data_IF_386542393616
#
_entry.id   IF_386542393616
#
_cell.length_a   1.000
_cell.length_b   1.000
_cell.length_c   1.000
_cell.angle_alpha   90.00
_cell.angle_beta   90.00
_cell.angle_gamma   90.00
#
_symmetry.space_group_name_H-M   'P 1'
#
loop_
_entity.id
_entity.type
_entity.pdbx_description
1 polymer ?
#
# COMPACT_ATOMS: atom_id res chain seq x y z
N UNK A 1 85.95 17.14 -25.45
CA UNK A 1 84.63 16.79 -25.82
C UNK A 1 83.55 15.85 -24.66
N UNK A 2 82.90 16.07 -23.53
CA UNK A 2 82.57 17.43 -23.41
C UNK A 2 82.07 17.80 -21.75
N UNK A 3 82.29 19.06 -21.61
CA UNK A 3 81.78 19.17 -19.95
C UNK A 3 81.03 18.81 -19.20
N UNK A 4 80.51 18.33 -18.16
CA UNK A 4 79.73 18.78 -17.23
C UNK A 4 79.41 19.60 -16.90
N UNK A 5 77.97 20.47 -16.35
CA UNK A 5 77.63 21.22 -15.59
C UNK A 5 76.84 20.24 -14.46
N UNK A 6 77.14 21.10 -13.04
CA UNK A 6 76.44 20.65 -11.64
C UNK A 6 75.92 21.41 -11.68
N UNK A 7 74.42 21.05 -11.62
CA UNK A 7 73.62 22.11 -10.87
C UNK A 7 73.09 21.66 -9.28
N UNK A 8 72.90 22.70 -8.72
CA UNK A 8 72.40 22.72 -7.79
C UNK A 8 71.11 23.36 -7.31
N UNK A 9 70.68 22.02 -6.12
CA UNK A 9 69.16 22.13 -6.11
C UNK A 9 69.10 23.13 -4.91
N UNK A 10 68.13 24.28 -4.63
CA UNK A 10 67.38 25.22 -3.78
C UNK A 10 66.15 24.24 -3.65
N UNK A 11 66.32 23.89 -2.28
CA UNK A 11 65.02 23.47 -1.40
C UNK A 11 64.25 24.75 -0.94
N UNK A 12 62.96 25.02 -1.32
CA UNK A 12 62.10 26.08 -0.81
C UNK A 12 61.48 25.20 0.29
N UNK A 13 61.34 25.58 1.43
CA UNK A 13 60.39 25.58 2.32
C UNK A 13 59.04 26.07 2.02
N UNK A 14 57.86 25.29 1.93
CA UNK A 14 56.66 26.31 1.55
C UNK A 14 56.10 26.42 3.27
N UNK A 15 55.38 27.75 3.84
CA UNK A 15 54.51 27.60 5.02
C UNK A 15 53.48 26.34 4.73
N UNK A 16 53.63 25.78 6.02
CA UNK A 16 52.26 24.99 6.74
C UNK A 16 51.39 26.08 6.85
N UNK A 17 49.76 25.87 6.29
CA UNK A 17 48.54 26.82 6.64
C UNK A 17 48.10 25.98 7.65
N UNK A 18 47.82 26.31 8.46
CA UNK A 18 47.18 26.12 10.08
C UNK A 18 45.64 25.79 9.65
N UNK A 19 45.42 24.47 9.08
CA UNK A 19 43.73 24.81 8.76
C UNK A 19 43.61 24.78 10.50
N UNK A 20 42.42 26.03 10.35
CA UNK A 20 41.27 25.96 12.09
C UNK A 20 40.21 25.38 11.73
N UNK A 21 40.23 23.69 12.09
CA UNK A 21 38.85 23.28 12.43
C UNK A 21 38.12 23.63 13.28
N UNK A 22 36.84 23.40 12.33
CA UNK A 22 35.79 24.25 12.68
C UNK A 22 35.00 23.58 13.33
N UNK A 23 34.33 23.77 14.96
CA UNK A 23 33.85 22.88 16.10
C UNK A 23 32.35 22.27 15.34
N UNK A 24 32.37 20.83 15.91
CA UNK A 24 31.96 20.23 15.41
C UNK A 24 29.88 20.74 15.70
N UNK A 25 29.22 20.85 14.59
CA UNK A 25 27.81 20.82 14.43
C UNK A 25 27.02 19.73 15.32
N UNK A 26 26.35 20.63 16.57
CA UNK A 26 25.30 19.95 16.93
C UNK A 26 24.37 19.09 16.11
N UNK A 27 24.74 17.55 15.50
CA UNK A 27 23.48 17.15 15.31
C UNK A 27 22.63 16.58 16.03
N UNK A 28 21.11 17.76 15.64
CA UNK A 28 20.32 17.66 16.25
C UNK A 28 19.86 16.50 16.45
N UNK A 29 19.40 15.60 17.06
CA UNK A 29 18.92 14.51 17.68
C UNK A 29 17.49 14.49 16.52
N UNK A 30 17.34 13.40 15.54
CA UNK A 30 16.00 13.34 14.58
C UNK A 30 14.98 13.33 15.95
N UNK A 31 14.30 14.14 15.53
CA UNK A 31 12.68 14.49 16.14
C UNK A 31 11.99 13.19 16.18
N UNK A 32 11.57 13.02 17.41
CA UNK A 32 10.60 11.99 17.47
C UNK A 32 9.59 12.51 16.70
N UNK A 33 8.52 11.31 16.13
CA UNK A 33 7.71 11.38 15.68
C UNK A 33 6.59 11.22 16.27
N UNK A 34 5.29 11.79 16.33
CA UNK A 34 4.55 11.82 16.79
C UNK A 34 3.76 10.63 17.16
N UNK A 35 3.55 9.96 18.26
CA UNK A 35 3.27 9.10 18.64
C UNK A 35 1.27 8.73 17.61
N UNK A 36 1.45 7.49 16.51
CA UNK A 36 -0.28 7.13 16.24
C UNK A 36 -1.14 7.50 17.10
N UNK A 37 -1.94 8.12 16.23
CA UNK A 37 -3.47 8.43 17.05
C UNK A 37 -4.36 6.76 16.93
N UNK A 38 -5.10 6.45 17.31
CA UNK A 38 -5.74 5.19 17.90
C UNK A 38 -6.73 5.54 17.11
N UNK A 39 -7.50 4.80 16.52
CA UNK A 39 -9.11 4.91 16.17
C UNK A 39 -9.57 4.34 16.48
N UNK A 40 -11.39 4.05 16.58
CA UNK A 40 -12.05 2.44 17.04
C UNK A 40 -13.05 2.69 15.70
N UNK A 41 -13.45 1.42 15.29
CA UNK A 41 -14.72 1.54 13.93
C UNK A 41 -16.08 1.78 14.33
N UNK A 42 -16.99 2.35 13.58
CA UNK A 42 -18.15 3.10 13.87
C UNK A 42 -18.65 1.98 12.39
N UNK A 43 -19.57 0.93 12.62
CA UNK A 43 -20.34 0.33 11.62
C UNK A 43 -21.51 1.44 11.24
N UNK A 44 -21.53 1.99 9.93
CA UNK A 44 -22.51 2.74 9.17
C UNK A 44 -23.84 2.03 8.64
N UNK A 45 -23.01 0.92 7.80
CA UNK A 45 -23.82 -0.21 7.14
C UNK A 45 -23.27 -1.40 6.80
N UNK A 46 -23.89 -2.61 6.51
CA UNK A 46 -23.61 -3.96 6.17
C UNK A 46 -24.08 -4.27 4.87
N UNK A 47 -23.42 -4.80 3.86
CA UNK A 47 -23.63 -5.02 2.54
C UNK A 47 -23.04 -6.83 2.42
N UNK A 48 -24.09 -7.75 1.49
CA UNK A 48 -23.70 -8.49 1.89
C UNK A 48 -22.29 -8.89 0.78
N UNK A 49 -21.35 -9.60 0.90
CA UNK A 49 -20.53 -10.04 0.13
C UNK A 49 -20.23 -11.52 0.13
N UNK A 50 -19.82 -11.88 -0.68
CA UNK A 50 -19.29 -13.38 -1.70
C UNK A 50 -18.74 -13.82 -0.66
N UNK A 51 -19.27 -15.01 0.13
CA UNK A 51 -18.42 -15.59 1.01
C UNK A 51 -16.92 -16.59 0.52
N UNK A 52 -17.45 -16.76 -1.02
CA UNK A 52 -16.20 -17.72 -1.44
C UNK A 52 -15.22 -16.69 -2.33
N UNK A 53 -15.24 -15.22 -2.29
CA UNK A 53 -13.85 -14.35 -2.38
C UNK A 53 -13.08 -14.13 -1.64
N UNK A 54 -12.03 -14.70 -1.72
CA UNK A 54 -10.70 -14.50 -1.63
C UNK A 54 -10.07 -13.17 -1.50
N UNK A 55 -11.01 -12.45 -0.92
CA UNK A 55 -10.16 -10.73 -1.62
C UNK A 55 -8.73 -10.07 -1.50
N UNK A 56 -8.15 -9.88 -2.26
CA UNK A 56 -7.09 -9.29 -1.94
C UNK A 56 -6.65 -7.87 -2.78
N UNK A 57 -7.51 -7.29 -3.50
CA UNK A 57 -7.56 -5.41 -3.82
C UNK A 57 -9.33 -5.17 -4.11
N UNK A 58 -9.46 -4.14 -3.70
CA UNK A 58 -10.51 -3.37 -3.04
C UNK A 58 -10.67 -2.14 -3.82
N UNK A 59 -11.24 -1.35 -4.35
CA UNK A 59 -11.51 -0.21 -4.52
C UNK A 59 -13.18 0.26 -5.16
N UNK A 60 -13.43 1.63 -4.74
CA UNK A 60 -14.84 2.18 -4.80
C UNK A 60 -14.44 2.95 -6.38
N UNK A 61 -15.44 2.84 -7.47
CA UNK A 61 -15.58 3.93 -8.32
C UNK A 61 -16.84 3.86 -8.95
N UNK A 62 -17.21 5.06 -9.71
CA UNK A 62 -18.45 5.53 -10.21
C UNK A 62 -19.32 4.51 -9.60
N UNK A 63 -20.20 4.58 -8.49
CA UNK A 63 -21.09 3.99 -7.86
C UNK A 63 -21.04 1.88 -7.36
N UNK A 64 -19.67 1.67 -7.99
CA UNK A 64 -19.66 -0.04 -7.74
C UNK A 64 -18.08 -0.16 -7.09
N UNK A 65 -18.39 -1.22 -6.22
CA UNK A 65 -16.84 -2.10 -5.64
C UNK A 65 -16.17 -2.32 -7.14
N UNK A 66 -15.18 -2.55 -7.01
CA UNK A 66 -14.18 -3.20 -8.08
C UNK A 66 -13.04 -3.93 -7.10
N UNK A 67 -12.90 -5.12 -7.61
CA UNK A 67 -11.98 -6.22 -6.80
C UNK A 67 -11.46 -7.24 -7.36
N UNK A 68 -10.20 -7.73 -6.72
CA UNK A 68 -9.37 -8.65 -7.26
C UNK A 68 -9.56 -9.61 -6.13
N UNK A 69 -10.00 -10.85 -6.73
CA UNK A 69 -9.61 -11.90 -5.60
C UNK A 69 -8.74 -13.06 -6.28
N UNK A 70 -7.73 -13.57 -5.03
CA UNK A 70 -7.12 -14.62 -5.21
C UNK A 70 -7.66 -16.36 -4.89
N UNK A 71 -6.53 -17.55 -4.96
CA UNK A 71 -6.71 -18.73 -5.15
C UNK A 71 -7.09 -18.85 -6.44
N UNK A 72 -5.74 -20.10 -6.78
CA UNK A 72 -5.39 -20.78 -8.55
C UNK A 72 -6.49 -21.35 -8.58
N UNK A 73 -6.56 -21.06 -10.22
CA UNK A 73 -8.06 -21.69 -10.45
C UNK A 73 -9.45 -21.18 -10.16
N UNK A 74 -9.43 -19.79 -9.63
CA UNK A 74 -10.38 -19.14 -8.79
C UNK A 74 -10.28 -17.57 -8.78
N UNK A 75 -9.15 -16.92 -9.08
CA UNK A 75 -8.76 -16.15 -9.20
C UNK A 75 -9.52 -14.70 -10.14
N UNK A 76 -10.01 -13.80 -9.98
CA UNK A 76 -10.91 -12.96 -10.67
C UNK A 76 -10.79 -11.94 -10.43
N UNK A 77 -10.91 -10.59 -11.28
CA UNK A 77 -11.36 -8.99 -11.18
C UNK A 77 -12.61 -9.39 -11.61
N UNK A 78 -13.29 -8.26 -10.84
CA UNK A 78 -14.65 -8.07 -10.61
C UNK A 78 -15.24 -6.83 -10.69
N UNK A 79 -16.50 -6.40 -11.18
CA UNK A 79 -17.34 -5.64 -10.61
C UNK A 79 -18.20 -5.80 -10.07
N UNK A 80 -19.03 -5.46 -8.71
CA UNK A 80 -19.48 -5.48 -7.73
C UNK A 80 -20.66 -4.39 -7.59
N UNK A 81 -22.05 -5.04 -7.61
CA UNK A 81 -22.85 -4.10 -6.83
C UNK A 81 -22.78 -4.03 -5.54
N UNK A 82 -23.15 -2.97 -4.64
CA UNK A 82 -22.80 -2.95 -3.12
C UNK A 82 -23.72 -3.31 -2.65
N UNK A 83 -24.93 -2.88 -3.19
CA UNK A 83 -26.71 -2.94 -2.52
C UNK A 83 -26.63 -4.75 -2.37
N UNK A 84 -25.96 -5.34 -3.47
CA UNK A 84 -26.99 -7.25 -3.21
C UNK A 84 -25.88 -7.95 -3.39
N UNK A 85 -24.24 -7.36 -3.16
CA UNK A 85 -22.78 -8.01 -3.61
C UNK A 85 -23.22 -8.36 -5.00
N UNK A 86 -23.91 -8.59 -5.33
CA UNK A 86 -23.96 -9.35 -7.01
C UNK A 86 -23.00 -9.06 -8.10
N UNK A 87 -21.92 -10.25 -8.68
CA UNK A 87 -20.90 -9.65 -9.52
C UNK A 87 -21.86 -9.21 -10.72
N UNK A 88 -22.03 -7.72 -11.38
CA UNK A 88 -22.08 -7.53 -12.33
C UNK A 88 -21.08 -7.46 -13.89
N UNK A 89 -19.98 -8.17 -13.69
CA UNK A 89 -19.17 -8.49 -14.23
C UNK A 89 -17.81 -8.83 -14.10
N UNK A 90 -17.71 -9.80 -14.18
CA UNK A 90 -16.03 -10.50 -13.85
C UNK A 90 -15.19 -11.20 -15.09
N UNK A 91 -14.01 -11.31 -15.09
CA UNK A 91 -12.92 -12.12 -15.87
C UNK A 91 -12.09 -12.67 -14.77
N UNK A 92 -11.98 -14.14 -15.62
CA UNK A 92 -10.83 -14.81 -14.93
C UNK A 92 -9.28 -14.58 -15.00
N UNK A 93 -8.74 -14.47 -14.19
CA UNK A 93 -7.78 -14.56 -13.60
C UNK A 93 -6.36 -15.57 -14.64
N UNK A 94 -5.64 -15.95 -15.34
CA UNK A 94 -5.21 -16.93 -15.96
C UNK A 94 -4.84 -18.05 -14.26
N UNK A 95 -5.60 -19.61 -14.59
CA UNK A 95 -5.66 -20.30 -13.93
C UNK A 95 -4.30 -20.41 -13.07
N UNK A 96 -3.58 -20.32 -13.64
CA UNK A 96 -2.12 -21.37 -12.55
C UNK A 96 -1.34 -19.99 -12.07
N UNK A 97 -2.42 -18.73 -11.96
CA UNK A 97 -1.75 -17.44 -11.16
C UNK A 97 -2.04 -16.87 -9.96
N UNK A 98 -2.20 -16.48 -8.96
CA UNK A 98 -2.71 -15.91 -7.97
C UNK A 98 -3.15 -14.69 -7.80
N UNK A 99 -4.29 -14.20 -8.53
CA UNK A 99 -4.44 -12.33 -8.13
C UNK A 99 -4.72 -11.90 -6.61
N UNK A 100 -3.88 -10.78 -6.65
CA UNK A 100 -3.56 -9.71 -5.75
C UNK A 100 -4.15 -8.35 -5.90
N UNK A 101 -3.61 -7.11 -5.47
CA UNK A 101 -3.83 -6.00 -5.24
C UNK A 101 -4.28 -5.24 -6.61
N UNK A 102 -5.17 -4.30 -6.67
CA UNK A 102 -5.99 -3.97 -7.41
C UNK A 102 -6.32 -2.26 -7.71
N UNK A 103 -5.73 -1.35 -8.38
CA UNK A 103 -5.87 -0.54 -8.49
C UNK A 103 -6.44 0.57 -9.88
N UNK A 104 -7.26 1.42 -9.89
CA UNK A 104 -7.10 2.06 -11.20
C UNK A 104 -6.77 3.07 -11.08
N UNK A 105 -6.00 3.37 -12.84
CA UNK A 105 -5.30 3.79 -13.31
C UNK A 105 -5.49 4.68 -14.65
N UNK A 106 -6.00 6.21 -14.80
CA UNK A 106 -7.19 6.52 -15.41
C UNK A 106 -8.21 5.94 -16.15
N UNK A 107 -8.22 5.33 -17.22
CA UNK A 107 -9.22 4.45 -17.58
C UNK A 107 -9.07 2.70 -17.82
N UNK A 108 -8.42 2.47 -16.84
CA UNK A 108 -7.67 0.98 -16.72
C UNK A 108 -7.56 0.80 -15.48
N UNK A 109 -8.02 -0.71 -14.71
CA UNK A 109 -7.64 -1.46 -13.86
C UNK A 109 -6.48 -1.79 -13.97
N UNK A 110 -5.47 -1.92 -12.92
CA UNK A 110 -4.18 -2.39 -13.13
C UNK A 110 -4.06 -3.71 -11.40
N UNK A 111 -4.21 -5.07 -11.85
CA UNK A 111 -3.89 -5.88 -10.72
C UNK A 111 -2.76 -6.61 -10.64
N UNK A 112 -2.01 -7.00 -9.49
CA UNK A 112 -0.75 -8.00 -9.28
C UNK A 112 -1.78 -8.93 -8.90
N UNK A 113 -0.09 -10.39 -9.18
CA UNK A 113 -0.34 -11.56 -8.80
C UNK A 113 0.85 -11.57 -7.65
N UNK A 114 0.33 -12.60 -6.94
CA UNK A 114 1.46 -13.00 -5.92
C UNK A 114 2.68 -13.27 -5.97
N UNK A 115 2.99 -14.82 -6.47
CA UNK A 115 4.52 -14.98 -6.63
C UNK A 115 4.29 -15.37 -8.23
N UNK A 116 3.64 -15.59 -9.19
CA UNK A 116 3.38 -15.30 -10.46
C UNK A 116 4.21 -14.63 -11.03
N UNK A 117 4.83 -12.80 -10.39
CA UNK A 117 5.18 -11.84 -10.89
C UNK A 117 5.24 -11.07 -11.97
N UNK A 118 3.35 -10.92 -12.18
CA UNK A 118 2.86 -10.80 -13.61
C UNK A 118 2.34 -9.39 -12.93
N UNK A 119 2.06 -8.38 -13.25
CA UNK A 119 1.47 -7.29 -13.67
C UNK A 119 0.21 -6.78 -14.98
N UNK A 120 -1.01 -6.88 -14.15
CA UNK A 120 -2.39 -7.11 -15.91
C UNK A 120 -2.68 -5.63 -15.73
N UNK A 121 -3.42 -5.51 -16.73
CA UNK A 121 -4.41 -4.03 -17.04
C UNK A 121 -5.47 -4.92 -18.03
N UNK A 122 -6.24 -3.87 -17.53
CA UNK A 122 -7.95 -4.46 -18.07
C UNK A 122 -8.54 -3.07 -18.28
N UNK A 123 -9.75 -3.40 -18.96
CA UNK A 123 -10.60 -2.38 -19.44
C UNK A 123 -11.52 -2.36 -18.36
N UNK A 124 -11.66 -0.69 -17.94
CA UNK A 124 -12.67 -0.18 -16.70
C UNK A 124 -14.17 -0.69 -17.23
N UNK A 125 -14.38 -1.30 -18.60
CA UNK A 125 -15.70 -1.42 -19.25
C UNK A 125 -15.50 -2.88 -18.95
N UNK A 126 -16.17 -3.65 -19.05
CA UNK A 126 -16.15 -5.32 -19.40
C UNK A 126 -15.32 -6.09 -18.76
N UNK A 127 -13.81 -5.73 -18.35
CA UNK A 127 -13.44 -6.05 -18.09
C UNK A 127 -12.10 -6.87 -18.77
N UNK A 128 -12.14 -6.94 -19.86
CA UNK A 128 -11.17 -6.97 -20.88
C UNK A 128 -9.61 -7.30 -20.95
N UNK A 129 -8.90 -7.80 -20.99
CA UNK A 129 -7.39 -7.65 -20.48
C UNK A 129 -6.71 -6.59 -21.80
N UNK A 130 -5.86 -6.16 -21.19
CA UNK A 130 -5.55 -5.12 -22.49
C UNK A 130 -4.11 -5.42 -22.36
N UNK A 131 -3.34 -5.69 -21.62
CA UNK A 131 -1.88 -6.00 -21.57
C UNK A 131 -1.59 -6.98 -20.47
N UNK A 132 -0.42 -7.69 -20.28
CA UNK A 132 0.21 -8.12 -19.35
C UNK A 132 1.59 -8.62 -19.10
N UNK A 133 2.74 -7.67 -18.25
CA UNK A 133 3.81 -7.20 -18.26
C UNK A 133 4.70 -8.29 -17.08
N UNK A 134 5.65 -8.47 -17.19
CA UNK A 134 6.85 -8.57 -16.24
C UNK A 134 6.70 -8.10 -14.84
N UNK A 135 6.39 -8.21 -13.76
CA UNK A 135 6.65 -7.98 -12.47
C UNK A 135 7.46 -7.69 -11.73
N UNK A 136 8.76 -7.35 -10.86
CA UNK A 136 9.71 -8.23 -10.52
C UNK A 136 9.58 -8.31 -9.25
N UNK A 137 8.90 -7.84 -8.38
CA UNK A 137 8.44 -8.00 -7.05
C UNK A 137 7.10 -9.47 -6.57
N UNK A 138 7.28 -9.87 -5.41
CA UNK A 138 5.60 -10.12 -5.24
C UNK A 138 4.88 -9.14 -5.32
N UNK A 139 3.62 -9.52 -5.45
CA UNK A 139 2.07 -8.80 -6.06
C UNK A 139 1.63 -8.89 -4.44
N UNK A 140 1.34 -7.55 -3.36
CA UNK A 140 0.56 -7.37 -2.38
C UNK A 140 -0.85 -6.72 -2.48
N UNK A 141 -0.71 -5.15 -1.85
CA UNK A 141 -1.81 -4.23 -2.50
C UNK A 141 -1.21 -3.46 -3.26
N UNK A 142 -2.06 -2.47 -3.95
CA UNK A 142 -1.69 -1.92 -5.23
C UNK A 142 -2.74 -0.90 -5.01
N UNK A 143 -2.50 0.67 -5.06
CA UNK A 143 -3.38 2.00 -5.17
C UNK A 143 -2.36 2.89 -6.01
N UNK A 144 -3.20 3.86 -6.08
CA UNK A 144 -2.77 5.07 -7.00
C UNK A 144 -2.36 6.05 -5.66
N UNK A 145 -1.03 6.84 -5.71
CA UNK A 145 -0.57 7.72 -5.33
C UNK A 145 0.05 9.05 -5.90
N UNK A 146 -1.19 9.82 -6.14
CA UNK A 146 -0.51 10.81 -7.11
C UNK A 146 -0.49 10.59 -8.69
N UNK A 147 0.72 10.59 -9.15
CA UNK A 147 1.24 10.35 -10.57
C UNK A 147 2.13 8.78 -10.60
N UNK A 148 1.97 8.10 -9.57
CA UNK A 148 2.68 6.73 -9.20
C UNK A 148 1.88 5.52 -8.84
N UNK A 149 2.13 4.47 -9.17
CA UNK A 149 1.41 3.10 -8.41
C UNK A 149 2.02 3.29 -7.01
N UNK A 150 1.50 2.80 -5.90
CA UNK A 150 1.93 2.63 -4.35
C UNK A 150 1.56 0.71 -4.81
N UNK A 151 3.12 0.15 -4.49
CA UNK A 151 2.96 -1.71 -4.24
C UNK A 151 3.04 -2.02 -2.97
N UNK A 152 2.80 -3.19 -2.56
CA UNK A 152 2.98 -3.86 -1.10
C UNK A 152 3.59 -4.99 -1.33
N UNK A 153 4.51 -5.63 -0.59
CA UNK A 153 5.00 -7.73 -1.12
C UNK A 153 4.66 -8.06 0.18
N UNK A 154 4.05 -7.15 1.26
CA UNK A 154 4.29 -8.16 2.73
C UNK A 154 5.80 -7.57 3.46
N UNK A 155 6.34 -7.12 2.76
CA UNK A 155 7.64 -6.36 3.74
C UNK A 155 7.38 -5.46 4.30
N UNK A 156 8.31 -4.59 5.30
CA UNK A 156 8.11 -2.77 5.53
C UNK A 156 8.30 -2.35 4.79
N UNK A 157 8.09 -1.99 3.07
CA UNK A 157 8.27 -1.41 2.21
C UNK A 157 7.53 -1.22 1.20
N UNK A 158 6.85 0.08 0.79
CA UNK A 158 6.25 0.07 -0.25
C UNK A 158 7.07 0.75 -1.62
N UNK A 159 6.28 0.33 -2.55
CA UNK A 159 7.21 0.50 -3.87
C UNK A 159 6.31 1.97 -4.74
N UNK A 160 6.82 3.19 -4.85
CA UNK A 160 6.33 3.97 -5.89
C UNK A 160 6.99 3.50 -7.32
N UNK A 161 6.44 3.01 -8.13
CA UNK A 161 6.12 2.74 -9.52
C UNK A 161 5.71 3.84 -10.25
N UNK A 162 6.49 3.68 -11.79
CA UNK A 162 5.97 4.42 -13.28
C UNK A 162 4.87 3.77 -13.16
N UNK A 163 3.30 3.99 -13.35
CA UNK A 163 2.54 3.73 -13.83
C UNK A 163 2.51 3.09 -15.14
N UNK A 164 3.28 3.13 -16.55
CA UNK A 164 3.35 2.93 -17.45
C UNK A 164 4.63 1.72 -17.76
N UNK A 165 5.37 2.07 -17.26
CA UNK A 165 6.85 1.16 -17.42
C UNK A 165 6.67 0.16 -15.99
N UNK A 166 6.41 0.23 -14.87
CA UNK A 166 6.76 -0.55 -13.36
C UNK A 166 7.94 0.09 -13.31
N UNK A 167 8.60 0.73 -13.90
CA UNK A 167 9.71 1.63 -12.96
C UNK A 167 10.33 1.40 -12.00
N UNK A 168 10.52 1.38 -10.60
CA UNK A 168 10.84 1.69 -9.46
C UNK A 168 11.36 3.58 -9.39
N UNK A 169 10.35 4.58 -8.69
CA UNK A 169 10.59 5.40 -8.61
C UNK A 169 11.56 5.97 -7.14
N UNK A 170 10.68 4.84 -6.47
CA UNK A 170 10.90 5.67 -4.27
C UNK A 170 10.84 4.27 -3.97
N UNK A 171 11.11 4.12 -2.88
CA UNK A 171 10.82 2.95 -1.87
C UNK A 171 10.79 3.91 -0.57
N UNK A 172 9.54 3.18 0.26
CA UNK A 172 9.07 4.20 1.34
C UNK A 172 8.92 3.18 2.46
N UNK A 173 10.13 2.72 3.88
CA UNK A 173 10.33 1.95 4.48
C UNK A 173 8.57 2.70 6.06
N UNK A 174 8.24 1.48 6.16
CA UNK A 174 6.92 1.87 6.95
C UNK A 174 7.45 1.61 8.41
N UNK A 175 7.13 2.76 9.28
CA UNK A 175 7.66 2.43 10.88
C UNK A 175 6.41 2.92 11.61
N UNK A 176 6.68 2.19 12.71
CA UNK A 176 6.33 3.10 14.36
C UNK A 176 7.55 3.03 15.02
N UNK A 177 7.62 4.13 15.62
CA UNK A 177 8.66 4.48 16.48
C UNK A 177 10.12 4.61 15.93
N UNK A 178 10.00 4.35 14.66
CA UNK A 178 11.29 4.18 13.94
C UNK A 178 11.82 2.55 13.63
N UNK A 179 10.50 1.83 13.90
CA UNK A 179 10.60 0.36 14.02
C UNK A 179 9.94 0.19 12.46
N UNK A 180 10.86 -0.94 12.09
CA UNK A 180 9.70 -1.79 10.63
C UNK A 180 8.75 -2.31 10.88
N UNK A 181 7.69 -2.03 9.89
CA UNK A 181 6.38 -2.51 10.17
C UNK A 181 5.83 -3.38 9.11
N UNK A 182 6.51 -4.83 9.20
CA UNK A 182 5.97 -5.75 8.10
C UNK A 182 4.56 -6.28 7.84
N UNK A 183 4.21 -6.81 6.73
CA UNK A 183 2.79 -7.58 6.49
C UNK A 183 2.11 -6.62 5.57
N UNK A 184 2.42 -5.89 5.29
CA UNK A 184 1.94 -4.37 4.84
C UNK A 184 0.83 -5.28 3.30
N UNK A 185 -0.73 -5.11 3.39
CA UNK A 185 -1.34 -6.21 2.43
C UNK A 185 -2.14 -4.75 1.68
N UNK A 186 -2.99 -5.42 1.63
CA UNK A 186 -3.81 -4.30 0.64
C UNK A 186 -3.95 -2.90 0.78
N UNK A 187 -3.95 -2.34 0.02
CA UNK A 187 -3.71 -0.54 0.34
C UNK A 187 -4.83 -0.36 -0.70
N UNK A 188 -5.22 1.27 0.07
CA UNK A 188 -6.10 1.99 -0.55
C UNK A 188 -5.58 3.48 -0.14
N UNK A 189 -6.19 4.54 -0.98
CA UNK A 189 -5.60 5.99 -0.93
C UNK A 189 -6.22 7.27 -0.73
N UNK A 190 -6.47 7.44 0.16
CA UNK A 190 -7.09 8.89 1.09
C UNK A 190 -7.10 9.85 1.82
N UNK A 191 -7.13 10.74 1.83
CA UNK A 191 -6.85 11.98 2.55
C UNK A 191 -5.33 12.34 2.32
N UNK A 192 -4.46 12.50 1.76
CA UNK A 192 -2.99 12.07 1.22
C UNK A 192 -2.42 11.10 2.15
N UNK A 193 -2.57 10.29 2.64
CA UNK A 193 -2.25 8.82 3.23
C UNK A 193 -2.52 7.81 2.99
N UNK A 194 -1.49 6.78 2.89
CA UNK A 194 -1.62 5.34 2.19
C UNK A 194 -2.29 4.51 3.38
N UNK A 195 -3.69 4.04 3.13
CA UNK A 195 -4.01 2.54 4.03
C UNK A 195 -3.98 1.41 3.31
N UNK A 196 -3.80 0.83 4.78
CA UNK A 196 -2.80 -0.56 4.50
C UNK A 196 -3.70 -1.31 5.40
N UNK A 197 -4.01 -2.48 5.43
CA UNK A 197 -4.35 -3.99 5.98
C UNK A 197 -2.79 -4.46 6.68
N UNK A 198 -2.54 -4.79 7.46
CA UNK A 198 -1.75 -5.54 8.15
C UNK A 198 -2.39 -7.32 7.99
N UNK A 199 -1.32 -8.38 7.57
CA UNK A 199 -1.88 -9.21 6.94
C UNK A 199 -1.77 -10.09 8.68
N UNK A 200 -2.36 -11.05 9.12
CA UNK A 200 -2.72 -11.50 10.11
C UNK A 200 -3.04 -10.36 11.46
N UNK A 201 -2.98 -9.44 11.09
CA UNK A 201 -3.61 -8.24 12.40
C UNK A 201 -4.95 -8.06 12.31
N UNK A 202 -6.09 -7.38 12.85
CA UNK A 202 -7.07 -6.75 13.45
C UNK A 202 -7.03 -5.24 12.95
N UNK A 203 -6.02 -4.89 12.53
CA UNK A 203 -5.91 -3.13 12.34
C UNK A 203 -5.95 -2.97 10.66
N UNK A 204 -5.56 -1.41 10.21
CA UNK A 204 -5.49 -0.70 9.25
C UNK A 204 -4.86 0.33 9.48
N UNK A 205 -3.73 0.04 9.16
CA UNK A 205 -2.69 1.77 9.43
C UNK A 205 -2.78 2.62 8.21
N UNK A 206 -2.67 3.83 8.72
CA UNK A 206 -2.49 5.01 7.14
C UNK A 206 -1.05 5.29 7.71
N UNK A 207 -0.25 5.17 6.88
CA UNK A 207 1.37 5.44 6.04
C UNK A 207 1.34 6.96 5.41
N UNK A 208 2.02 7.88 6.12
CA UNK A 208 2.29 9.25 5.80
C UNK A 208 3.57 8.47 4.40
N UNK A 209 3.17 9.27 3.10
CA UNK A 209 3.87 8.67 2.04
C UNK A 209 5.10 9.39 1.96
N UNK A 210 5.29 10.65 3.14
CA UNK A 210 6.77 11.98 2.73
C UNK A 210 7.55 11.17 3.67
N UNK A 211 7.35 9.89 4.65
CA UNK A 211 9.18 9.37 5.33
C UNK A 211 8.32 8.07 5.95
N UNK A 212 7.36 7.44 5.93
CA UNK A 212 6.70 6.42 5.87
C UNK A 212 6.26 5.81 7.47
N UNK A 213 6.15 6.71 7.71
CA UNK A 213 5.66 6.45 9.40
C UNK A 213 3.87 6.58 9.32
N UNK A 214 3.79 5.47 10.09
CA UNK A 214 2.43 5.32 10.49
C UNK A 214 1.87 6.65 11.40
N UNK A 215 0.59 7.01 11.03
CA UNK A 215 0.22 8.63 11.79
C UNK A 215 -0.99 7.89 12.43
N UNK A 216 -1.81 6.99 11.73
CA UNK A 216 -2.81 6.13 11.98
C UNK A 216 -3.08 5.17 12.71
N UNK A 217 -3.84 4.49 13.35
CA UNK A 217 -4.36 2.76 13.56
C UNK A 217 -5.14 2.98 13.85
N UNK A 218 -6.42 2.04 13.02
CA UNK A 218 -8.21 1.89 12.92
C UNK A 218 -7.41 0.21 13.79
N UNK A 219 -8.47 0.06 14.82
CA UNK A 219 -8.57 -1.20 15.44
C UNK A 219 -10.35 -1.53 14.53
N UNK A 220 -9.78 -2.83 14.11
CA UNK A 220 -11.40 -3.11 13.44
C UNK A 220 -11.40 -4.91 14.24
N UNK A 221 -11.40 -5.13 15.26
CA UNK A 221 -11.25 -6.48 15.81
C UNK A 221 -12.86 -6.44 16.54
N UNK A 222 -13.41 -5.58 16.33
CA UNK A 222 -14.89 -5.98 16.71
C UNK A 222 -15.47 -5.99 15.27
N UNK A 223 -15.30 -5.89 13.96
CA UNK A 223 -15.64 -6.83 13.27
C UNK A 223 -15.06 -8.02 12.58
N UNK A 224 -14.09 -7.94 13.33
CA UNK A 224 -13.33 -9.35 13.00
C UNK A 224 -13.98 -10.75 13.68
N UNK A 225 -14.38 -10.09 14.91
CA UNK A 225 -15.27 -10.86 16.31
C UNK A 225 -16.41 -11.19 15.83
N UNK A 226 -17.40 -9.89 15.04
CA UNK A 226 -19.03 -10.36 14.79
C UNK A 226 -18.93 -11.02 13.61
N UNK A 227 -18.02 -11.14 11.99
CA UNK A 227 -17.61 -12.31 11.25
C UNK A 227 -17.56 -13.19 12.01
N UNK A 228 -16.56 -13.90 12.71
CA UNK A 228 -16.67 -15.12 13.32
C UNK A 228 -16.32 -15.97 12.62
N UNK A 229 -15.33 -15.59 11.38
CA UNK A 229 -15.13 -16.78 10.57
C UNK A 229 -14.46 -17.96 10.46
N UNK A 230 -14.97 -19.16 10.30
CA UNK A 230 -14.05 -20.31 11.33
C UNK A 230 -12.90 -20.88 10.24
N UNK A 231 -12.63 -20.88 9.03
CA UNK A 231 -11.12 -20.71 8.24
C UNK A 231 -10.34 -19.92 8.79
N UNK A 232 -9.39 -20.01 9.39
CA UNK A 232 -7.63 -19.14 9.60
C UNK A 232 -7.44 -18.50 8.52
N UNK A 233 -7.78 -18.95 7.29
CA UNK A 233 -7.73 -17.97 6.20
C UNK A 233 -8.27 -17.04 5.51
N UNK A 234 -9.27 -16.78 6.52
CA UNK A 234 -10.76 -15.81 6.11
C UNK A 234 -10.32 -14.43 7.49
N UNK A 235 -9.09 -13.97 6.68
CA UNK A 235 -9.01 -12.57 7.46
C UNK A 235 -9.20 -11.49 6.87
N UNK A 236 -9.38 -10.20 7.84
CA UNK A 236 -9.68 -8.72 7.66
C UNK A 236 -8.74 -8.57 6.22
N UNK A 237 -8.82 -7.75 4.99
CA UNK A 237 -8.49 -7.47 3.75
C UNK A 237 -9.29 -7.13 2.77
N UNK A 238 -8.79 -5.83 2.07
CA UNK A 238 -9.85 -4.92 1.57
C UNK A 238 -10.23 -3.70 1.81
N UNK A 239 -9.67 -2.60 1.52
CA UNK A 239 -10.01 -1.29 1.88
C UNK A 239 -10.77 -0.37 0.68
N UNK A 240 -12.04 0.13 0.66
CA UNK A 240 -12.58 1.02 -0.39
C UNK A 240 -12.75 2.66 0.26
N UNK A 241 -12.47 3.57 -0.50
CA UNK A 241 -12.87 5.30 -0.14
C UNK A 241 -13.78 5.73 -1.36
N UNK A 242 -14.91 6.37 -1.00
CA UNK A 242 -15.53 6.88 -2.18
C UNK A 242 -15.60 8.49 -1.48
N UNK A 243 -14.69 8.79 -2.51
CA UNK A 243 -14.29 10.35 -2.28
C UNK A 243 -15.47 11.32 -2.56
N UNK A 244 -16.31 11.01 -3.04
CA UNK A 244 -17.27 12.04 -3.60
C UNK A 244 -18.45 12.06 -2.32
N UNK A 245 -18.55 11.08 -1.65
CA UNK A 245 -19.37 10.91 -0.29
C UNK A 245 -18.10 10.93 1.21
N UNK A 246 -17.29 10.29 1.17
CA UNK A 246 -16.43 10.37 2.00
C UNK A 246 -16.26 9.32 2.86
N UNK A 247 -17.08 8.03 2.17
CA UNK A 247 -17.58 6.65 2.79
C UNK A 247 -16.46 5.87 2.47
N UNK A 248 -16.23 4.78 3.33
CA UNK A 248 -15.28 4.00 3.66
C UNK A 248 -15.99 2.31 3.78
N UNK A 249 -15.28 1.80 3.18
CA UNK A 249 -15.75 -0.01 3.35
C UNK A 249 -14.51 -0.49 3.51
N UNK A 250 -14.52 -1.78 4.04
CA UNK A 250 -14.06 -2.46 4.57
C UNK A 250 -14.50 -4.15 4.63
N UNK A 251 -13.57 -5.14 4.15
CA UNK A 251 -14.04 -6.80 3.86
C UNK A 251 -12.80 -7.50 4.08
N UNK A 252 -13.19 -8.94 4.23
CA UNK A 252 -11.78 -9.70 4.19
C UNK A 252 -12.19 -10.86 3.51
N UNK A 253 -11.44 -11.57 3.22
CA UNK A 253 -10.98 -13.30 2.79
C UNK A 253 -12.38 -13.55 2.71
N UNK A 254 -13.24 -14.27 2.21
CA UNK A 254 -14.00 -14.94 2.83
C UNK A 254 -15.56 -14.72 3.78
N UNK A 255 -15.14 -13.06 3.60
CA UNK A 255 -16.27 -12.73 4.74
C UNK A 255 -17.56 -12.43 4.02
N UNK A 256 -18.57 -12.74 5.07
CA UNK A 256 -19.98 -13.06 3.87
C UNK A 256 -20.68 -11.53 3.86
N UNK A 257 -19.94 -10.94 4.51
CA UNK A 257 -20.33 -9.10 4.97
C UNK A 257 -19.03 -8.15 4.49
N UNK A 258 -19.46 -7.06 3.78
CA UNK A 258 -18.72 -5.79 3.25
C UNK A 258 -19.51 -4.98 4.45
N UNK A 259 -18.57 -4.04 5.23
CA UNK A 259 -18.62 -3.06 6.21
C UNK A 259 -18.83 -1.60 5.71
N UNK A 260 -19.67 -0.69 5.49
CA UNK A 260 -19.54 0.61 5.45
C UNK A 260 -19.29 1.17 6.93
N UNK A 261 -18.08 1.89 7.23
CA UNK A 261 -17.12 2.09 8.52
C UNK A 261 -17.11 3.97 8.69
N UNK A 262 -17.16 4.30 9.38
CA UNK A 262 -15.93 5.71 9.88
C UNK A 262 -15.12 5.31 11.05
N UNK A 263 -14.12 6.53 10.97
CA UNK A 263 -12.92 6.16 11.84
C UNK A 263 -13.20 6.92 12.84
N UNK A 264 -12.88 6.90 14.04
CA UNK A 264 -13.48 8.12 15.42
C UNK A 264 -11.97 7.71 16.17
N UNK A 265 -11.78 8.95 16.67
CA UNK A 265 -10.49 8.77 17.01
C UNK A 265 -10.59 8.35 18.80
N UNK A 266 -9.82 7.44 19.22
CA UNK A 266 -10.07 6.39 20.60
C UNK A 266 -10.16 7.83 21.85
N UNK A 267 -10.45 8.03 22.48
CA UNK A 267 -10.71 9.33 23.34
C UNK A 267 -10.90 10.42 23.31
N UNK A 268 -11.61 11.08 22.09
CA UNK A 268 -11.84 12.62 22.20
C UNK A 268 -13.25 12.25 22.76
N UNK A 269 -13.59 12.24 23.88
CA UNK A 269 -15.37 12.53 24.55
C UNK A 269 -15.59 13.15 23.23
N UNK A 270 -16.73 12.77 22.31
CA UNK A 270 -17.84 13.98 21.55
C UNK A 270 -17.55 15.16 22.35
N UNK A 271 -17.44 16.40 22.42
CA UNK A 271 -17.49 17.77 22.99
C UNK A 271 -19.13 17.69 22.23
N UNK A 272 -19.67 17.68 23.57
CA UNK A 272 -21.75 18.07 23.74
C UNK A 272 -21.58 19.38 23.23
#
# INVERSE_FOLDING_TARGET
MILQPIFAAAVALAPALAVAQQPPQDVAAPAQDAAPVIYEVEVVARYPHDPQAFTQGLLWHDGHLYESTGQLGQSQIRRVDLATGEVLAGRDIPAEQFGEGLALWGDELVSLTWKDRVIHRWTLDGLEPVRSDPFPYEGWGLAVLGDALVASDGSDVLRLLDPQTYALRREIGVTIDGRPVPRINELEVADGLIWANQWYSQVIVAIDPADGAIRKIVDLGPLVDEVAAPDPGAVLNGIAHDPQTGRWFVTGKLWPTLFEVRFVPRGEAAAD
#
